data_IF_330583390588
#
_entry.id   IF_330583390588
#
_cell.length_a   1.000
_cell.length_b   1.000
_cell.length_c   1.000
_cell.angle_alpha   90.00
_cell.angle_beta   90.00
_cell.angle_gamma   90.00
#
_symmetry.space_group_name_H-M   'P 1'
#
loop_
_entity.id
_entity.type
_entity.pdbx_description
1 polymer ?
#
# COMPACT_ATOMS: atom_id res chain seq x y z
N UNK A 1 6.90 -17.71 23.99
CA UNK A 1 6.56 -16.79 23.88
C UNK A 1 6.43 -17.25 22.02
N UNK A 2 5.68 -18.17 21.83
CA UNK A 2 5.37 -19.46 20.47
C UNK A 2 4.14 -19.14 19.69
N UNK A 3 3.46 -18.38 19.32
CA UNK A 3 1.97 -17.64 19.15
C UNK A 3 1.65 -16.55 18.23
N UNK A 4 2.75 -15.88 17.86
CA UNK A 4 2.16 -14.54 17.02
C UNK A 4 2.23 -14.63 15.02
N UNK A 5 2.69 -15.32 14.66
CA UNK A 5 3.57 -15.16 13.67
C UNK A 5 2.29 -16.02 12.45
N UNK A 6 1.59 -16.68 12.64
CA UNK A 6 0.84 -17.55 11.75
C UNK A 6 -0.68 -16.21 11.75
N UNK A 7 -0.70 -15.75 12.32
CA UNK A 7 -2.20 -14.83 12.48
C UNK A 7 -1.64 -13.45 11.42
N UNK A 8 -0.33 -13.26 11.43
CA UNK A 8 0.05 -11.83 10.76
C UNK A 8 0.03 -12.43 8.77
N UNK A 9 0.54 -13.57 8.80
CA UNK A 9 0.06 -14.31 7.50
C UNK A 9 -0.62 -14.20 6.54
N UNK A 10 -1.55 -13.87 7.55
CA UNK A 10 -3.29 -13.84 6.89
C UNK A 10 -3.71 -12.56 6.89
N UNK A 11 -3.26 -11.65 7.30
CA UNK A 11 -4.07 -10.14 6.95
C UNK A 11 -3.24 -9.43 5.86
N UNK A 12 -1.80 -10.19 5.57
CA UNK A 12 -1.39 -9.24 4.50
C UNK A 12 -1.66 -10.06 3.01
N UNK A 13 -1.62 -10.77 3.04
CA UNK A 13 -2.63 -11.06 1.80
C UNK A 13 -4.18 -10.60 0.99
N UNK A 14 -5.03 -10.13 2.24
CA UNK A 14 -5.65 -9.41 2.04
C UNK A 14 -5.50 -8.16 1.95
N UNK A 15 -4.57 -7.37 2.47
CA UNK A 15 -3.88 -6.20 2.25
C UNK A 15 -3.64 -6.16 1.16
N UNK A 16 -2.96 -6.73 0.18
CA UNK A 16 -2.18 -7.10 -1.18
C UNK A 16 -3.75 -6.79 -1.72
N UNK A 17 -4.88 -7.73 -1.41
CA UNK A 17 -5.70 -7.63 -2.67
C UNK A 17 -6.85 -6.41 -2.46
N UNK A 18 -6.87 -5.56 -1.20
CA UNK A 18 -7.01 -4.10 -0.67
C UNK A 18 -6.31 -3.22 -1.54
N UNK A 19 -5.20 -3.05 -1.63
CA UNK A 19 -4.04 -1.95 -2.41
C UNK A 19 -4.17 -2.19 -3.42
N UNK A 20 -4.33 -3.14 -4.56
CA UNK A 20 -4.69 -3.00 -5.79
C UNK A 20 -6.09 -2.62 -6.23
N UNK A 21 -7.07 -2.37 -5.07
CA UNK A 21 -8.56 -1.90 -5.62
C UNK A 21 -8.42 -0.39 -5.12
N UNK A 22 -7.56 0.18 -4.43
CA UNK A 22 -7.77 1.73 -3.98
C UNK A 22 -6.77 2.57 -4.81
N UNK A 23 -6.30 2.79 -5.61
CA UNK A 23 -5.15 2.97 -6.32
C UNK A 23 -5.67 3.68 -6.91
N UNK A 24 -7.18 4.72 -6.90
CA UNK A 24 -7.91 5.52 -7.17
C UNK A 24 -7.31 6.90 -7.20
N UNK A 25 -6.19 7.53 -8.13
CA UNK A 25 -5.74 8.67 -7.61
C UNK A 25 -6.70 9.90 -7.32
N UNK A 26 -6.36 10.73 -6.80
CA UNK A 26 -6.97 11.99 -6.26
C UNK A 26 -7.06 12.51 -7.83
N UNK A 27 -8.29 12.25 -8.00
CA UNK A 27 -8.47 13.29 -9.47
C UNK A 27 -8.44 14.69 -8.83
N UNK A 28 -7.73 15.31 -9.37
CA UNK A 28 -8.08 17.05 -9.11
C UNK A 28 -9.37 17.57 -9.73
N UNK A 29 -10.36 18.20 -8.56
CA UNK A 29 -11.60 18.29 -8.93
C UNK A 29 -11.32 19.28 -10.23
N UNK A 30 -12.22 18.95 -11.33
CA UNK A 30 -12.02 19.64 -12.67
C UNK A 30 -12.98 20.83 -12.07
N UNK A 31 -12.46 22.04 -12.51
CA UNK A 31 -12.82 23.66 -12.20
C UNK A 31 -13.62 23.71 -13.43
N UNK A 32 -15.54 23.11 -12.97
CA UNK A 32 -16.20 23.30 -14.03
C UNK A 32 -17.02 24.72 -13.10
N UNK A 33 -16.30 25.70 -13.41
CA UNK A 33 -16.74 26.67 -12.82
C UNK A 33 -17.06 27.83 -14.11
N UNK A 34 -18.44 27.68 -14.69
CA UNK A 34 -18.58 28.14 -16.15
C UNK A 34 -18.35 29.75 -15.86
N UNK A 35 -18.15 30.53 -16.87
CA UNK A 35 -18.17 31.82 -16.99
C UNK A 35 -19.43 32.01 -17.82
N UNK A 36 -20.18 32.71 -18.15
CA UNK A 36 -21.55 33.23 -18.76
C UNK A 36 -21.02 34.27 -19.95
N UNK A 37 -20.90 34.14 -21.41
CA UNK A 37 -21.32 35.61 -22.24
C UNK A 37 -21.92 34.54 -23.31
N UNK A 38 -22.99 35.52 -23.87
CA UNK A 38 -23.79 35.37 -24.88
C UNK A 38 -23.05 36.30 -26.12
N UNK A 39 -23.69 35.78 -27.20
CA UNK A 39 -23.71 36.41 -28.56
C UNK A 39 -22.57 37.51 -29.12
N UNK A 40 -22.36 37.56 -30.34
CA UNK A 40 -23.19 37.82 -31.76
C UNK A 40 -22.60 37.65 -32.75
N UNK A 41 -22.92 36.94 -34.04
CA UNK A 41 -22.49 37.12 -35.51
C UNK A 41 -21.20 37.44 -35.78
N UNK A 42 -20.98 37.12 -37.27
CA UNK A 42 -21.47 37.08 -38.88
C UNK A 42 -20.20 36.37 -39.41
N UNK A 43 -21.45 35.77 -40.67
CA UNK A 43 -21.08 35.33 -41.58
C UNK A 43 -20.76 36.73 -42.91
N UNK A 44 -20.12 35.83 -44.10
CA UNK A 44 -21.14 35.43 -45.28
C UNK A 44 -19.72 34.96 -46.21
N UNK A 45 -20.24 33.40 -46.44
CA UNK A 45 -20.11 32.88 -48.41
C UNK A 45 -19.03 32.89 -48.57
N UNK A 46 -18.67 32.16 -49.31
CA UNK A 46 -18.98 30.96 -50.87
C UNK A 46 -18.80 30.10 -51.31
N UNK A 47 -19.34 29.27 -51.62
CA UNK A 47 -19.91 27.99 -52.48
C UNK A 47 -18.77 27.69 -53.30
N UNK A 48 -19.21 26.24 -53.78
CA UNK A 48 -18.81 24.66 -53.65
C UNK A 48 -17.91 23.69 -54.09
N UNK A 49 -18.14 22.29 -54.64
CA UNK A 49 -16.86 21.65 -54.11
C UNK A 49 -16.37 20.73 -55.39
N UNK A 50 -14.95 20.41 -55.48
CA UNK A 50 -15.02 18.92 -56.34
C UNK A 50 -13.97 17.97 -55.68
N UNK A 51 -14.75 16.96 -55.87
CA UNK A 51 -13.83 15.36 -55.62
C UNK A 51 -13.43 15.04 -57.12
N UNK A 52 -12.66 13.84 -56.97
CA UNK A 52 -11.37 13.71 -56.57
C UNK A 52 -10.09 13.56 -57.80
N UNK A 53 -9.21 13.35 -57.52
CA UNK A 53 -7.83 12.62 -58.16
C UNK A 53 -7.24 11.17 -58.10
N UNK A 54 -7.60 10.10 -57.79
CA UNK A 54 -6.58 9.00 -57.71
C UNK A 54 -5.37 8.95 -57.78
N UNK A 55 -4.73 8.75 -56.60
CA UNK A 55 -3.07 8.18 -57.29
C UNK A 55 -2.85 7.32 -55.97
N UNK A 56 -2.57 6.14 -56.41
CA UNK A 56 -2.14 5.30 -55.27
C UNK A 56 -0.85 5.62 -54.39
N UNK A 57 -0.94 5.94 -52.90
CA UNK A 57 -0.05 6.24 -52.52
C UNK A 57 0.25 4.71 -51.89
N UNK A 58 1.32 4.02 -52.29
CA UNK A 58 1.56 2.44 -51.69
C UNK A 58 1.69 3.11 -50.60
N UNK A 59 0.52 2.49 -49.62
CA UNK A 59 0.84 2.04 -48.50
C UNK A 59 2.01 1.61 -47.52
N UNK A 60 3.01 1.73 -47.59
CA UNK A 60 4.49 0.93 -46.85
C UNK A 60 3.58 0.60 -45.67
N UNK A 61 3.39 -0.49 -45.73
CA UNK A 61 3.34 -1.43 -44.26
C UNK A 61 4.23 -1.10 -43.79
N UNK A 62 3.98 -0.47 -42.54
CA UNK A 62 4.90 -0.52 -41.38
C UNK A 62 5.16 -2.05 -40.69
N UNK A 63 6.32 -2.65 -40.78
CA UNK A 63 6.44 -4.11 -40.19
C UNK A 63 5.81 -3.75 -38.98
N UNK A 64 4.74 -4.73 -38.69
CA UNK A 64 4.17 -4.85 -37.22
C UNK A 64 5.72 -4.87 -36.18
N UNK A 65 5.66 -4.48 -35.26
CA UNK A 65 6.88 -4.75 -34.20
C UNK A 65 6.79 -6.24 -33.83
N UNK A 66 8.14 -6.62 -32.94
CA UNK A 66 7.56 -8.40 -32.39
C UNK A 66 6.71 -7.93 -31.64
N UNK A 67 5.80 -9.53 -31.88
CA UNK A 67 4.97 -9.57 -31.13
C UNK A 67 5.31 -9.72 -29.52
N UNK A 68 4.53 -9.44 -28.83
CA UNK A 68 4.51 -8.96 -26.85
C UNK A 68 5.12 -10.34 -26.69
N UNK A 69 6.16 -10.03 -25.79
CA UNK A 69 6.48 -12.25 -25.50
C UNK A 69 5.69 -12.32 -24.38
N UNK A 70 5.16 -13.65 -25.11
CA UNK A 70 3.73 -14.33 -23.85
C UNK A 70 4.17 -14.23 -22.32
N UNK A 71 2.90 -13.43 -21.98
CA UNK A 71 2.13 -13.63 -20.60
C UNK A 71 3.28 -14.19 -20.01
N UNK A 72 4.05 -13.99 -18.77
CA UNK A 72 4.63 -15.46 -17.73
C UNK A 72 3.24 -15.69 -16.87
N UNK A 73 1.82 -15.44 -17.37
CA UNK A 73 0.95 -16.03 -16.06
C UNK A 73 -0.55 -15.78 -17.37
N UNK A 74 -1.43 -16.11 -16.72
CA UNK A 74 -2.69 -16.31 -17.28
C UNK A 74 -3.68 -16.01 -16.98
N UNK A 75 -4.76 -15.12 -17.53
CA UNK A 75 -5.78 -14.18 -16.74
C UNK A 75 -6.88 -15.66 -16.54
N UNK A 76 -7.25 -15.98 -15.57
CA UNK A 76 -8.39 -16.64 -14.98
C UNK A 76 -9.84 -16.07 -15.05
N UNK A 77 -10.90 -16.46 -15.92
CA UNK A 77 -11.94 -16.27 -15.59
C UNK A 77 -12.59 -15.61 -14.45
N UNK A 78 -13.12 -14.10 -14.50
CA UNK A 78 -13.89 -13.52 -12.77
C UNK A 78 -14.10 -14.28 -11.73
N UNK A 79 -14.77 -15.42 -12.28
CA UNK A 79 -15.70 -16.33 -11.58
C UNK A 79 -14.85 -17.62 -10.67
N UNK A 80 -13.89 -17.85 -11.33
CA UNK A 80 -12.60 -19.07 -11.18
C UNK A 80 -12.23 -18.32 -10.28
N UNK A 81 -11.78 -16.66 -10.61
CA UNK A 81 -10.93 -16.29 -9.65
C UNK A 81 -11.20 -16.04 -8.24
N UNK A 82 -12.86 -15.52 -8.79
CA UNK A 82 -13.74 -15.42 -6.99
C UNK A 82 -13.53 -16.69 -6.20
N UNK A 83 -13.79 -17.53 -6.94
CA UNK A 83 -13.48 -18.85 -6.25
C UNK A 83 -12.42 -19.15 -4.99
N UNK A 84 -11.05 -19.12 -6.11
CA UNK A 84 -9.60 -19.63 -5.85
C UNK A 84 -9.74 -18.42 -4.71
N UNK A 85 -10.31 -16.89 -4.88
CA UNK A 85 -9.69 -15.98 -3.74
C UNK A 85 -10.70 -16.75 -2.55
N UNK A 86 -11.81 -17.36 -2.34
CA UNK A 86 -12.82 -17.92 -1.47
C UNK A 86 -11.77 -18.60 -0.79
N UNK A 87 -11.87 -19.96 -1.95
CA UNK A 87 -11.04 -20.60 -1.23
C UNK A 87 -9.63 -20.77 -0.22
N UNK A 88 -8.87 -20.43 -1.32
CA UNK A 88 -7.34 -19.63 0.03
C UNK A 88 -7.72 -18.88 1.18
N UNK A 89 -8.46 -17.86 1.21
CA UNK A 89 -9.04 -17.19 2.36
C UNK A 89 -9.60 -17.84 3.25
N UNK A 90 -10.84 -18.74 3.44
CA UNK A 90 -11.28 -19.31 3.78
C UNK A 90 -10.27 -20.76 4.56
N UNK A 91 -8.90 -21.33 4.05
CA UNK A 91 -8.22 -21.81 4.07
C UNK A 91 -6.95 -22.06 5.63
N UNK A 92 -7.65 -22.91 6.69
CA UNK A 92 -6.75 -22.71 7.74
C UNK A 92 -5.19 -22.87 7.62
N UNK A 93 -4.65 -23.80 6.51
CA UNK A 93 -4.07 -24.19 6.13
C UNK A 93 -2.24 -24.01 5.69
N UNK A 94 -1.38 -24.41 5.96
CA UNK A 94 -0.04 -23.98 5.55
C UNK A 94 -0.14 -23.05 4.13
N UNK A 95 0.67 -22.16 4.15
CA UNK A 95 0.28 -21.85 2.60
C UNK A 95 1.48 -22.86 1.66
N UNK A 96 2.51 -23.40 2.08
CA UNK A 96 2.51 -24.77 1.33
C UNK A 96 1.75 -25.72 0.59
N UNK A 97 0.83 -26.04 1.80
CA UNK A 97 -0.24 -26.92 1.53
C UNK A 97 -1.42 -26.37 0.29
N UNK A 98 -1.69 -24.89 0.76
CA UNK A 98 -2.81 -24.29 0.35
C UNK A 98 -2.48 -24.18 -1.60
N UNK A 99 -1.09 -23.77 -1.63
CA UNK A 99 -0.24 -24.00 -3.08
C UNK A 99 -0.20 -25.23 -3.61
N UNK A 100 -0.19 -26.84 -3.03
CA UNK A 100 -0.11 -27.32 -3.80
C UNK A 100 -1.79 -27.96 -3.99
N UNK A 101 -2.96 -27.31 -3.35
CA UNK A 101 -3.86 -27.44 -3.71
C UNK A 101 -4.51 -26.84 -5.06
N UNK A 102 -4.25 -25.52 -4.65
CA UNK A 102 -4.29 -24.43 -5.98
C UNK A 102 -3.82 -25.14 -7.09
N UNK A 103 -2.71 -25.64 -7.39
CA UNK A 103 -1.65 -26.57 -8.63
C UNK A 103 -2.74 -27.78 -8.87
N UNK A 104 -3.39 -28.10 -8.18
CA UNK A 104 -4.01 -29.22 -7.92
C UNK A 104 -5.70 -28.76 -8.68
N UNK A 105 -6.13 -27.68 -8.39
CA UNK A 105 -7.31 -27.14 -8.89
C UNK A 105 -7.32 -26.44 -10.39
N UNK A 106 -6.11 -25.80 -10.44
CA UNK A 106 -5.72 -25.16 -11.84
C UNK A 106 -5.47 -25.74 -12.72
N UNK A 107 -4.77 -26.94 -12.07
CA UNK A 107 -4.48 -27.52 -13.06
C UNK A 107 -5.79 -28.25 -14.00
N UNK A 108 -6.98 -28.33 -13.72
CA UNK A 108 -8.26 -28.60 -13.59
C UNK A 108 -8.65 -28.22 -14.95
N UNK A 109 -8.69 -26.56 -14.71
CA UNK A 109 -9.22 -25.23 -15.78
C UNK A 109 -7.90 -24.51 -16.67
N UNK A 110 -6.96 -24.75 -16.11
CA UNK A 110 -5.72 -23.99 -17.02
C UNK A 110 -5.02 -25.41 -17.71
N UNK A 111 -4.92 -25.55 -19.06
CA UNK A 111 -4.29 -26.31 -20.12
C UNK A 111 -2.94 -26.47 -19.60
N UNK A 112 -2.15 -25.11 -20.01
CA UNK A 112 -0.95 -24.47 -19.99
C UNK A 112 -0.74 -23.29 -19.24
N UNK A 113 0.67 -22.90 -18.43
CA UNK A 113 0.56 -21.92 -17.51
C UNK A 113 -0.02 -22.29 -16.45
N UNK A 114 0.67 -20.67 -15.17
CA UNK A 114 0.06 -20.69 -13.98
C UNK A 114 -0.72 -19.44 -13.90
N UNK A 115 -1.64 -19.05 -13.16
CA UNK A 115 -2.07 -18.14 -12.30
C UNK A 115 -1.63 -17.07 -11.98
N UNK A 116 -2.01 -15.96 -11.84
CA UNK A 116 -1.58 -14.54 -11.26
C UNK A 116 -1.56 -15.28 -9.63
N UNK A 117 -2.41 -15.82 -9.33
CA UNK A 117 -2.29 -16.14 -7.54
C UNK A 117 -1.57 -17.29 -7.44
N UNK A 118 -1.28 -18.07 -8.66
CA UNK A 118 -0.22 -19.19 -8.22
C UNK A 118 1.07 -18.73 -8.16
N UNK A 119 1.19 -17.95 -8.69
CA UNK A 119 2.69 -17.01 -9.28
C UNK A 119 3.13 -16.17 -7.65
N UNK A 120 1.99 -15.58 -7.12
CA UNK A 120 2.05 -14.65 -6.14
C UNK A 120 2.33 -15.56 -4.95
N UNK A 121 1.50 -16.39 -4.22
CA UNK A 121 1.72 -17.72 -3.33
C UNK A 121 2.78 -18.31 -3.49
N UNK A 122 3.53 -18.97 -4.58
CA UNK A 122 4.65 -19.05 -4.73
C UNK A 122 5.95 -17.95 -4.07
N UNK A 123 5.43 -16.94 -5.00
CA UNK A 123 6.69 -15.44 -4.28
C UNK A 123 6.38 -15.48 -2.49
N UNK A 124 5.01 -15.30 -2.08
CA UNK A 124 4.80 -15.55 -0.87
C UNK A 124 5.85 -16.87 0.19
N UNK A 125 5.56 -17.63 -0.44
CA UNK A 125 6.15 -19.22 -0.10
C UNK A 125 8.10 -18.92 0.05
N UNK A 126 8.49 -18.34 -1.07
CA UNK A 126 10.24 -17.97 -1.01
C UNK A 126 10.40 -16.96 -0.19
N UNK A 127 9.13 -15.73 0.49
CA UNK A 127 9.80 -15.16 1.13
C UNK A 127 9.84 -15.61 3.07
N UNK A 128 8.84 -16.19 3.14
CA UNK A 128 8.66 -16.99 4.08
C UNK A 128 10.08 -17.97 4.40
N UNK A 129 10.55 -18.14 3.41
CA UNK A 129 11.75 -19.51 3.45
C UNK A 129 12.99 -18.48 3.64
N UNK A 130 13.02 -17.27 3.11
CA UNK A 130 14.28 -16.25 3.19
C UNK A 130 14.06 -16.22 4.30
N UNK A 131 12.70 -15.74 5.18
CA UNK A 131 12.89 -14.54 6.60
C UNK A 131 13.32 -16.13 7.30
N UNK A 132 12.66 -17.32 7.20
CA UNK A 132 13.29 -18.46 8.15
C UNK A 132 14.68 -18.41 8.04
N UNK A 133 15.05 -18.71 7.00
CA UNK A 133 16.87 -18.77 6.52
C UNK A 133 17.87 -18.23 7.29
N UNK A 134 17.24 -16.76 7.29
CA UNK A 134 18.08 -15.69 7.68
C UNK A 134 17.71 -15.04 8.24
N UNK A 135 16.95 -15.51 9.25
CA UNK A 135 16.34 -14.77 10.83
C UNK A 135 17.42 -14.07 11.51
N UNK A 136 18.60 -14.88 11.59
CA UNK A 136 19.88 -14.93 12.85
C UNK A 136 20.50 -13.93 12.39
N UNK A 137 20.74 -13.67 10.66
CA UNK A 137 21.63 -12.98 9.95
C UNK A 137 21.47 -11.41 10.24
N UNK A 138 22.36 -10.62 10.18
CA UNK A 138 22.80 -9.46 10.06
C UNK A 138 21.68 -8.99 8.81
N UNK A 139 21.11 -7.31 9.44
CA UNK A 139 20.41 -6.56 8.27
C UNK A 139 20.41 -6.40 7.21
N UNK A 140 22.59 -6.55 6.74
CA UNK A 140 22.96 -6.24 5.48
C UNK A 140 22.61 -7.46 4.47
N UNK A 141 22.81 -8.46 5.44
CA UNK A 141 22.66 -9.73 4.52
C UNK A 141 21.38 -10.12 3.79
N UNK A 142 20.40 -9.99 5.02
CA UNK A 142 19.25 -10.32 4.91
C UNK A 142 18.52 -9.25 3.76
N UNK A 143 19.12 -8.38 3.66
CA UNK A 143 18.98 -7.42 2.76
C UNK A 143 19.51 -7.70 0.95
N UNK A 144 20.47 -8.09 1.29
CA UNK A 144 21.30 -8.52 0.05
C UNK A 144 20.49 -10.11 -0.57
N UNK A 145 19.77 -10.72 0.05
CA UNK A 145 19.31 -11.85 -0.39
C UNK A 145 17.97 -11.59 -0.52
N UNK A 146 17.42 -10.53 -0.37
CA UNK A 146 15.72 -10.40 -0.47
C UNK A 146 16.45 -9.69 -1.76
N UNK A 147 17.28 -9.00 -1.94
CA UNK A 147 16.94 -8.00 -3.28
C UNK A 147 17.57 -9.40 -4.31
N UNK A 148 18.12 -9.96 -3.95
CA UNK A 148 18.68 -10.95 -4.90
C UNK A 148 17.63 -12.18 -5.18
N UNK A 149 16.77 -12.61 -4.20
CA UNK A 149 15.47 -12.73 -4.86
C UNK A 149 14.18 -11.97 -5.27
N UNK A 150 14.41 -10.82 -4.94
CA UNK A 150 13.67 -9.89 -5.88
C UNK A 150 14.07 -9.51 -7.59
N UNK A 151 15.35 -9.78 -7.65
CA UNK A 151 15.86 -9.35 -8.98
C UNK A 151 16.14 -11.07 -10.12
N UNK A 152 15.50 -11.85 -9.50
CA UNK A 152 15.96 -13.32 -9.82
C UNK A 152 13.93 -13.44 -10.25
N UNK A 153 13.09 -13.32 -9.49
CA UNK A 153 11.50 -13.14 -9.79
C UNK A 153 11.10 -11.88 -10.64
N UNK A 154 12.05 -10.40 -10.72
CA UNK A 154 11.83 -9.89 -11.76
C UNK A 154 12.57 -10.20 -13.18
N UNK A 155 13.44 -10.79 -13.14
CA UNK A 155 13.81 -11.64 -14.40
C UNK A 155 13.37 -12.60 -14.82
N UNK A 156 12.75 -13.67 -14.07
CA UNK A 156 11.44 -14.53 -14.51
C UNK A 156 10.52 -14.13 -15.06
N UNK A 157 9.87 -12.90 -14.41
CA UNK A 157 8.50 -12.39 -15.16
C UNK A 157 8.69 -10.90 -15.32
N UNK A 158 8.92 -10.45 -16.53
CA UNK A 158 9.31 -9.03 -16.53
C UNK A 158 8.17 -8.64 -17.27
N UNK A 159 6.87 -9.08 -17.28
CA UNK A 159 5.68 -8.37 -17.51
C UNK A 159 5.29 -8.17 -16.39
N UNK A 160 5.68 -8.51 -15.17
CA UNK A 160 4.89 -8.09 -13.85
C UNK A 160 6.04 -7.12 -13.14
N UNK A 161 7.21 -6.95 -13.47
CA UNK A 161 8.38 -6.86 -12.31
C UNK A 161 8.29 -5.19 -12.61
N UNK A 162 7.76 -4.25 -13.09
CA UNK A 162 7.34 -2.83 -13.30
C UNK A 162 6.09 -2.67 -12.26
N UNK A 163 5.51 -3.57 -11.93
CA UNK A 163 4.09 -3.25 -10.76
C UNK A 163 4.26 -4.40 -9.83
N UNK A 164 5.32 -5.25 -9.50
CA UNK A 164 5.34 -6.03 -7.93
C UNK A 164 6.67 -5.94 -7.38
N UNK A 165 7.94 -5.24 -8.48
CA UNK A 165 9.14 -5.35 -7.86
C UNK A 165 9.57 -3.81 -8.16
N UNK A 166 8.80 -2.71 -8.56
CA UNK A 166 9.05 -1.21 -8.18
C UNK A 166 9.80 -0.69 -6.54
N UNK A 167 10.21 -0.25 -6.95
CA UNK A 167 10.86 0.66 -5.57
C UNK A 167 10.03 0.29 -4.26
N UNK A 168 9.01 0.90 -4.57
CA UNK A 168 8.22 1.06 -3.26
C UNK A 168 7.68 0.05 -2.91
N UNK A 169 7.23 -1.20 -3.94
CA UNK A 169 6.69 -2.34 -3.88
C UNK A 169 7.78 -2.93 -2.95
N UNK A 170 8.93 -3.46 -3.05
CA UNK A 170 10.11 -4.15 -2.46
C UNK A 170 10.74 -3.37 -1.16
N UNK A 171 10.13 -2.08 -1.07
CA UNK A 171 10.25 -1.80 0.18
C UNK A 171 8.64 -2.02 1.16
N UNK A 172 7.71 -2.09 0.74
CA UNK A 172 6.92 -2.94 1.05
C UNK A 172 7.24 -4.09 1.77
N UNK A 173 7.39 -5.32 0.46
CA UNK A 173 7.70 -6.64 1.15
C UNK A 173 8.82 -6.81 2.29
N UNK A 174 9.83 -6.04 1.81
CA UNK A 174 10.99 -5.58 3.37
C UNK A 174 10.38 -5.74 4.51
N UNK A 175 9.78 -4.04 4.76
CA UNK A 175 8.77 -3.79 5.87
C UNK A 175 7.80 -4.90 6.33
N UNK A 176 6.78 -5.90 5.76
CA UNK A 176 6.32 -6.80 5.90
C UNK A 176 7.33 -8.10 6.62
N UNK A 177 8.65 -8.53 6.41
CA UNK A 177 9.13 -9.20 6.58
C UNK A 177 9.63 -9.13 8.03
N UNK A 178 10.27 -7.78 8.20
CA UNK A 178 10.75 -7.52 9.11
C UNK A 178 10.21 -6.45 10.40
N UNK A 179 9.54 -5.67 9.91
CA UNK A 179 8.78 -4.50 10.35
C UNK A 179 9.78 -3.25 10.00
N UNK A 180 9.00 -2.14 11.30
CA UNK A 180 9.41 -0.50 10.56
C UNK A 180 10.73 -0.39 11.58
N UNK A 181 11.39 -0.99 12.18
CA UNK A 181 12.11 -0.98 13.05
C UNK A 181 13.76 -0.71 12.65
N UNK A 182 13.67 -0.88 11.18
CA UNK A 182 14.72 -0.97 10.13
C UNK A 182 14.29 0.31 9.08
N UNK A 183 13.32 1.01 9.48
CA UNK A 183 12.66 1.85 8.32
C UNK A 183 13.78 2.91 7.58
N UNK A 184 14.72 3.30 8.11
CA UNK A 184 15.88 4.25 7.57
C UNK A 184 16.57 3.32 6.80
N UNK A 185 17.22 2.16 7.28
CA UNK A 185 18.19 1.52 6.54
C UNK A 185 17.31 1.16 5.05
N UNK A 186 16.09 0.34 5.19
CA UNK A 186 15.03 -0.40 4.17
C UNK A 186 14.86 0.69 3.14
N UNK A 187 14.44 1.86 3.82
CA UNK A 187 14.14 3.13 3.21
C UNK A 187 15.20 3.31 1.87
N UNK A 188 16.34 3.98 2.77
CA UNK A 188 17.47 4.11 2.06
C UNK A 188 18.11 3.29 0.54
N UNK A 189 18.09 1.55 1.06
CA UNK A 189 17.96 0.96 0.03
C UNK A 189 17.16 0.72 -1.15
N UNK A 190 16.27 0.87 -0.83
CA UNK A 190 15.22 0.52 -1.83
C UNK A 190 14.47 1.57 -2.52
N UNK A 191 14.70 3.28 -2.02
CA UNK A 191 13.99 4.27 -2.68
C UNK A 191 14.89 5.15 -2.90
N UNK A 192 14.58 5.95 -4.00
CA UNK A 192 15.11 6.99 -4.59
C UNK A 192 16.13 7.99 -2.98
N UNK A 193 16.93 8.62 -3.27
CA UNK A 193 17.00 9.75 -1.68
C UNK A 193 16.23 10.35 -1.30
N UNK A 194 15.50 11.37 -1.90
CA UNK A 194 14.79 11.92 -1.76
C UNK A 194 13.17 11.44 -1.17
N UNK A 195 13.33 9.97 -1.46
CA UNK A 195 11.92 9.48 -1.48
C UNK A 195 12.10 9.22 -0.36
N UNK A 196 13.33 8.45 0.33
CA UNK A 196 13.55 7.74 1.45
C UNK A 196 13.52 8.67 2.43
N UNK A 197 14.21 9.31 2.49
CA UNK A 197 14.47 11.09 3.18
C UNK A 197 12.79 11.40 3.50
N UNK A 198 12.15 11.87 2.64
CA UNK A 198 10.55 11.80 2.59
C UNK A 198 9.98 10.58 4.03
N UNK A 199 9.81 9.77 3.73
CA UNK A 199 9.57 8.31 4.29
C UNK A 199 9.62 8.24 5.29
N UNK A 200 11.40 8.24 6.33
CA UNK A 200 12.14 8.51 7.08
C UNK A 200 11.58 10.09 7.78
N UNK A 201 11.05 10.97 7.66
CA UNK A 201 10.66 12.45 7.81
C UNK A 201 9.23 12.01 8.76
N UNK A 202 8.31 10.91 7.50
CA UNK A 202 6.60 11.13 7.99
C UNK A 202 6.61 9.83 8.86
N UNK A 203 7.79 8.72 9.10
CA UNK A 203 7.40 7.97 9.91
C UNK A 203 7.56 9.07 11.55
N UNK A 204 9.14 9.68 11.45
CA UNK A 204 9.46 10.29 12.49
C UNK A 204 8.54 11.07 13.22
N UNK A 205 7.52 11.97 12.17
CA UNK A 205 6.69 13.16 12.28
C UNK A 205 5.56 12.06 13.37
N UNK A 206 5.02 10.88 12.56
CA UNK A 206 3.76 10.06 13.39
C UNK A 206 3.98 9.73 14.90
N UNK A 207 5.52 8.99 14.62
CA UNK A 207 6.06 9.08 15.97
C UNK A 207 5.86 9.91 17.28
N UNK A 208 6.28 10.90 16.58
CA UNK A 208 6.39 12.19 17.60
C UNK A 208 4.80 12.57 17.88
N UNK A 209 3.94 12.80 17.45
CA UNK A 209 2.57 12.83 17.21
C UNK A 209 1.86 11.55 18.47
N UNK A 210 2.32 10.07 18.00
CA UNK A 210 1.45 9.24 19.13
C UNK A 210 2.31 9.24 20.61
N UNK A 211 3.84 9.59 20.69
CA UNK A 211 4.35 9.99 21.80
C UNK A 211 3.85 10.87 22.82
N UNK A 212 3.52 12.23 22.23
CA UNK A 212 2.52 13.58 22.62
C UNK A 212 1.28 12.85 22.95
N UNK A 213 0.53 12.18 22.22
CA UNK A 213 -1.04 11.34 22.62
C UNK A 213 -0.39 10.19 23.87
N UNK A 214 0.08 9.75 23.71
CA UNK A 214 0.58 8.95 25.29
C UNK A 214 1.19 9.86 26.70
N UNK A 215 1.43 10.27 26.20
CA UNK A 215 2.06 11.52 27.30
C UNK A 215 1.11 12.24 27.54
N UNK A 216 -0.02 13.12 26.66
CA UNK A 216 -0.70 13.38 27.07
C UNK A 216 -2.13 12.49 27.93
N UNK A 217 -2.24 11.74 27.77
CA UNK A 217 -2.95 10.40 28.52
C UNK A 217 -2.78 10.48 29.76
N UNK A 218 -0.94 9.86 29.71
CA UNK A 218 -0.85 9.50 31.15
C UNK A 218 -0.63 10.68 32.09
N UNK A 219 -0.54 11.90 31.80
CA UNK A 219 -0.66 13.04 32.32
C UNK A 219 -2.02 13.18 32.73
N UNK A 220 -2.87 13.36 32.14
CA UNK A 220 -4.76 13.38 32.30
C UNK A 220 -5.12 12.03 33.63
N UNK A 221 -4.73 10.79 33.31
CA UNK A 221 -5.11 9.89 33.83
C UNK A 221 -4.25 9.98 35.31
N UNK A 222 -3.07 10.58 35.53
CA UNK A 222 -2.95 10.97 36.85
C UNK A 222 -3.44 12.45 37.95
N UNK A 223 -3.99 12.97 36.47
CA UNK A 223 -4.61 14.24 37.40
C UNK A 223 -6.16 13.95 37.80
N UNK A 224 -6.79 12.90 36.95
CA UNK A 224 -8.09 12.39 37.35
C UNK A 224 -7.97 11.41 38.29
N UNK A 225 -6.64 10.75 38.70
CA UNK A 225 -6.21 10.34 40.13
C UNK A 225 -6.40 11.25 41.52
N UNK A 226 -5.51 12.23 40.93
CA UNK A 226 -5.33 13.62 42.22
C UNK A 226 -6.28 13.97 42.90
N UNK A 227 -7.51 14.43 41.49
CA UNK A 227 -8.74 15.44 41.40
C UNK A 227 -9.44 14.02 42.16
N UNK A 228 -9.82 12.96 42.11
CA UNK A 228 -10.83 11.64 42.51
C UNK A 228 -10.37 12.32 44.34
N UNK A 229 -9.07 12.06 44.45
CA UNK A 229 -8.40 11.98 45.55
C UNK A 229 -8.85 13.45 46.80
N UNK A 230 -8.83 14.30 45.78
CA UNK A 230 -9.47 15.65 46.06
C UNK A 230 -10.47 16.03 46.46
N UNK A 231 -11.12 15.11 46.34
CA UNK A 231 -12.73 14.96 46.34
C UNK A 231 -13.49 16.05 47.80
N UNK A 232 -12.71 15.12 48.82
CA UNK A 232 -13.33 15.94 49.84
C UNK A 232 -14.76 15.80 50.54
N UNK A 233 -15.08 16.64 51.51
CA UNK A 233 -16.17 16.99 51.50
C UNK A 233 -16.87 18.29 50.79
N UNK A 234 -16.65 18.40 49.34
CA UNK A 234 -17.38 19.09 48.69
C UNK A 234 -18.63 18.34 48.38
N UNK A 235 -19.51 19.16 47.86
CA UNK A 235 -21.16 19.22 47.27
C UNK A 235 -20.50 18.43 46.09
N UNK A 236 -21.42 17.76 45.63
CA UNK A 236 -21.41 16.85 44.01
C UNK A 236 -21.09 18.43 42.42
N UNK A 237 -22.34 19.73 43.16
CA UNK A 237 -21.95 20.82 42.02
C UNK A 237 -20.61 21.52 42.08
N UNK A 238 -20.18 21.64 42.95
CA UNK A 238 -18.60 22.12 43.50
C UNK A 238 -17.87 21.46 42.90
N UNK A 239 -17.90 20.12 43.49
CA UNK A 239 -16.58 19.23 42.59
C UNK A 239 -17.11 18.60 41.43
N UNK A 240 -17.97 19.05 40.68
CA UNK A 240 -17.91 19.36 38.92
C UNK A 240 -16.95 20.69 38.59
N UNK A 241 -17.76 21.41 39.16
CA UNK A 241 -17.20 22.62 38.68
C UNK A 241 -15.73 22.64 39.12
N UNK A 242 -15.06 22.14 39.95
CA UNK A 242 -13.51 22.70 39.90
C UNK A 242 -13.28 21.09 39.17
N UNK A 243 -13.30 20.39 39.12
CA UNK A 243 -13.06 19.43 37.95
C UNK A 243 -12.78 19.82 36.59
N UNK A 244 -13.54 20.61 36.10
CA UNK A 244 -14.11 20.98 34.75
C UNK A 244 -13.05 22.06 34.42
N UNK A 245 -12.94 23.25 35.91
CA UNK A 245 -12.02 24.11 35.65
C UNK A 245 -10.51 23.31 35.48
N UNK A 246 -9.97 22.70 36.46
CA UNK A 246 -8.78 22.07 36.74
C UNK A 246 -8.34 20.97 35.15
N UNK A 247 -9.38 20.51 34.50
CA UNK A 247 -9.38 19.60 33.30
C UNK A 247 -9.00 20.35 32.21
N UNK A 248 -9.73 21.66 32.13
CA UNK A 248 -9.52 22.65 31.16
C UNK A 248 -8.55 23.66 31.07
N UNK A 249 -7.72 23.87 32.37
CA UNK A 249 -6.84 24.84 32.52
C UNK A 249 -5.38 23.60 31.80
N UNK A 250 -5.38 22.36 32.27
CA UNK A 250 -4.63 21.63 31.90
C UNK A 250 -4.03 21.38 30.30
N UNK A 251 -5.51 20.94 29.24
CA UNK A 251 -5.45 21.21 28.43
C UNK A 251 -4.86 22.20 27.38
N UNK A 252 -5.24 23.22 27.99
CA UNK A 252 -4.50 24.84 27.72
C UNK A 252 -3.15 24.89 27.58
N UNK A 253 -2.87 24.56 29.06
CA UNK A 253 -0.90 24.49 29.51
C UNK A 253 -0.53 23.23 28.53
N UNK A 254 -1.05 21.82 28.19
CA UNK A 254 -0.58 21.04 27.50
C UNK A 254 -0.28 22.13 26.18
N UNK A 255 -1.56 22.00 25.68
CA UNK A 255 -1.13 22.20 24.01
C UNK A 255 -0.68 23.73 24.07
N UNK A 256 -0.33 24.89 24.78
CA UNK A 256 0.31 26.07 25.06
C UNK A 256 1.55 25.92 24.59
N UNK A 257 2.51 24.58 25.73
CA UNK A 257 3.52 24.22 25.28
C UNK A 257 4.08 23.23 24.51
N UNK A 258 3.53 23.00 23.42
CA UNK A 258 3.64 22.41 22.50
C UNK A 258 4.23 23.56 21.48
N UNK A 259 5.52 23.64 20.87
CA UNK A 259 5.61 24.59 20.10
C UNK A 259 5.24 24.04 19.14
N UNK A 260 4.55 24.78 17.92
CA UNK A 260 4.30 24.66 16.66
C UNK A 260 5.56 24.80 16.04
N UNK A 261 6.25 22.82 15.87
CA UNK A 261 7.85 23.54 15.38
C UNK A 261 7.09 23.56 13.70
N UNK A 262 8.25 24.12 12.86
CA UNK A 262 7.99 24.79 11.11
C UNK A 262 7.74 23.32 10.64
#
# INVERSE_FOLDING_TARGET
MKRRYGLLALAVLALLLLNLSWQEAPTPPAHTGQLAQPATAEAPQTQPPLAPASGPVAATAVPAGPAPAPASWRELPDEMNRQLASEVSDSEQPLAERLANLEAIEAQWLSEGESLFRLQGRYALALEQLAQEHEQLPLAERLAALTRLQDEWAADHPDLAAELFNPAARLQQARQLWGDEELATLARHFLPAAQAEATVQFAASRQQQLAQRSHYQQQLTELEQQLAASRGNMDEASWQQHREAVLGQFRRDFFAQTPEQP
#
